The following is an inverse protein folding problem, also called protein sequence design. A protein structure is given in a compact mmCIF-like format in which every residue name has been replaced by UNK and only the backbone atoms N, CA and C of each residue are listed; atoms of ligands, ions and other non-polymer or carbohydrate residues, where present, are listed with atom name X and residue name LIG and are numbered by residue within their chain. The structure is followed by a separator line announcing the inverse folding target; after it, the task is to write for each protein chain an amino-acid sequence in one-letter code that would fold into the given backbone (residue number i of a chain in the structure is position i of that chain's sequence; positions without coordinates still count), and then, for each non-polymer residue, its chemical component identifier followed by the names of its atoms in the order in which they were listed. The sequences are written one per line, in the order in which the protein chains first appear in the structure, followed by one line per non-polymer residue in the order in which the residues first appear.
data_IF_215716873337
#
_entry.id   IF_215716873337
#
_cell.length_a   1.000
_cell.length_b   1.000
_cell.length_c   1.000
_cell.angle_alpha   90.00
_cell.angle_beta   90.00
_cell.angle_gamma   90.00
#
_symmetry.space_group_name_H-M   'P 1'
#
loop_
_entity.id
_entity.type
_entity.pdbx_description
1 polymer ?
#
# COMPACT_ATOMS: atom_id res chain seq x y z
N UNK A 1 49.20 23.82 -52.73
CA UNK A 1 49.30 24.38 -51.88
C UNK A 1 47.99 24.13 -51.03
N UNK A 2 48.23 23.06 -49.98
CA UNK A 2 46.67 23.29 -49.28
C UNK A 2 47.14 24.10 -48.27
N UNK A 3 45.73 24.89 -48.22
CA UNK A 3 45.62 25.67 -47.25
C UNK A 3 45.79 25.17 -45.42
N UNK A 4 46.54 25.76 -44.94
CA UNK A 4 47.17 25.58 -43.47
C UNK A 4 45.84 25.71 -42.54
N UNK A 5 44.55 27.05 -42.98
CA UNK A 5 44.22 27.87 -41.86
C UNK A 5 42.76 27.09 -41.56
N UNK A 6 42.60 26.16 -42.13
CA UNK A 6 41.07 25.37 -42.03
C UNK A 6 41.26 24.24 -41.21
N UNK A 7 42.21 24.01 -40.79
CA UNK A 7 42.55 22.46 -39.65
C UNK A 7 42.45 23.47 -38.11
N UNK A 8 43.09 24.78 -38.06
CA UNK A 8 43.03 25.31 -37.18
C UNK A 8 41.05 25.92 -36.33
N UNK A 9 40.38 26.42 -37.17
CA UNK A 9 38.86 26.78 -37.00
C UNK A 9 38.15 25.52 -36.43
N UNK A 10 38.60 24.30 -37.07
CA UNK A 10 37.49 23.12 -36.45
C UNK A 10 37.94 22.88 -34.89
N UNK A 11 39.33 22.58 -34.92
CA UNK A 11 39.33 22.49 -32.98
C UNK A 11 39.56 23.69 -32.23
N UNK A 12 38.94 24.91 -32.45
CA UNK A 12 38.67 26.49 -31.40
C UNK A 12 37.50 26.05 -31.32
N UNK A 13 36.69 25.26 -32.01
CA UNK A 13 34.92 25.33 -31.97
C UNK A 13 34.80 24.43 -31.00
N UNK A 14 35.74 22.97 -31.42
CA UNK A 14 35.61 21.61 -30.48
C UNK A 14 35.78 21.99 -29.20
N UNK A 15 36.86 22.63 -28.73
CA UNK A 15 37.36 22.82 -27.88
C UNK A 15 36.63 24.22 -26.77
N UNK A 16 35.66 24.79 -27.40
CA UNK A 16 34.98 25.82 -26.57
C UNK A 16 33.77 25.35 -26.45
N UNK A 17 33.36 23.80 -27.03
CA UNK A 17 32.46 23.47 -26.83
C UNK A 17 32.16 22.21 -25.46
N UNK A 18 33.48 21.53 -25.71
CA UNK A 18 33.64 20.61 -24.28
C UNK A 18 33.83 21.53 -23.06
N UNK A 19 34.16 22.46 -23.28
CA UNK A 19 34.45 23.23 -21.89
C UNK A 19 33.35 24.31 -21.42
N UNK A 20 32.33 23.95 -22.29
CA UNK A 20 31.37 24.41 -21.77
C UNK A 20 30.25 23.21 -21.14
N UNK A 21 30.38 22.12 -21.77
CA UNK A 21 29.87 21.05 -21.74
C UNK A 21 30.24 20.81 -20.12
N UNK A 22 31.44 20.36 -19.88
CA UNK A 22 32.07 20.54 -18.68
C UNK A 22 31.82 21.38 -17.35
N UNK A 23 31.62 22.53 -17.87
CA UNK A 23 30.84 23.56 -17.12
C UNK A 23 29.54 23.16 -16.59
N UNK A 24 28.88 22.72 -17.12
CA UNK A 24 27.66 22.09 -16.31
C UNK A 24 27.29 20.75 -15.61
N UNK A 25 28.09 19.95 -15.78
CA UNK A 25 28.21 19.13 -15.00
C UNK A 25 28.71 19.29 -13.25
N UNK A 26 29.03 20.54 -13.10
CA UNK A 26 29.30 20.89 -11.86
C UNK A 26 28.23 21.68 -10.83
N UNK A 27 27.01 21.90 -11.18
CA UNK A 27 26.26 22.40 -10.08
C UNK A 27 26.10 21.42 -9.53
N UNK A 28 25.98 21.59 -8.27
CA UNK A 28 25.33 20.84 -6.64
C UNK A 28 23.86 21.34 -7.07
N UNK A 29 23.12 20.07 -7.61
CA UNK A 29 22.08 20.10 -7.66
C UNK A 29 21.43 20.68 -5.82
N UNK A 30 21.14 21.66 -5.80
CA UNK A 30 20.85 22.27 -4.78
C UNK A 30 18.71 21.63 -5.00
N UNK A 31 19.48 20.35 -3.97
CA UNK A 31 18.31 19.16 -3.73
C UNK A 31 17.62 19.98 -2.74
N UNK A 32 15.77 20.86 -3.16
CA UNK A 32 15.64 21.49 -2.29
C UNK A 32 15.17 20.66 -0.78
N UNK A 33 15.65 20.92 0.08
CA UNK A 33 15.57 20.00 1.57
C UNK A 33 14.33 19.68 1.81
N UNK A 34 13.98 18.30 2.19
CA UNK A 34 13.02 18.07 2.63
C UNK A 34 11.22 18.61 2.30
N UNK A 35 10.56 18.30 1.02
CA UNK A 35 9.00 18.43 1.09
C UNK A 35 8.46 17.84 2.48
N UNK A 36 8.35 18.41 3.77
CA UNK A 36 7.61 18.34 5.09
C UNK A 36 6.15 18.70 4.70
N UNK A 37 6.06 19.71 3.69
CA UNK A 37 4.49 20.03 3.52
C UNK A 37 3.92 19.24 2.45
N UNK A 38 4.17 18.36 1.80
CA UNK A 38 4.39 17.15 1.15
C UNK A 38 3.91 16.05 1.72
N UNK A 39 4.97 15.68 2.70
CA UNK A 39 4.90 14.64 3.92
C UNK A 39 3.16 14.90 4.33
N UNK A 40 3.39 16.07 5.27
CA UNK A 40 1.98 16.31 5.87
C UNK A 40 0.63 16.20 5.16
N UNK A 41 0.60 17.14 4.35
CA UNK A 41 -0.24 16.53 3.25
C UNK A 41 -1.01 15.09 2.60
N UNK A 42 0.27 14.51 2.40
CA UNK A 42 0.20 12.82 1.98
C UNK A 42 -0.53 12.49 3.25
N UNK A 43 0.25 12.84 4.66
CA UNK A 43 -0.24 11.90 5.44
C UNK A 43 -1.67 12.55 5.93
N UNK A 44 -2.35 13.62 5.85
CA UNK A 44 -3.52 13.90 6.39
C UNK A 44 -4.63 14.05 5.71
N UNK A 45 -4.29 13.84 4.42
CA UNK A 45 -5.26 14.44 3.25
C UNK A 45 -5.57 16.05 2.85
N UNK A 46 -4.75 17.05 3.08
CA UNK A 46 -4.96 18.36 3.52
C UNK A 46 -4.86 18.89 2.40
N UNK A 47 -4.19 18.39 1.19
CA UNK A 47 -3.63 19.00 -0.28
C UNK A 47 -5.06 20.44 -0.27
N UNK A 48 -4.83 21.48 -1.25
CA UNK A 48 -5.67 22.32 -1.42
C UNK A 48 -6.62 22.67 -0.54
N UNK A 49 -6.56 22.46 0.98
CA UNK A 49 -7.10 22.98 1.95
C UNK A 49 -6.68 24.28 3.05
N UNK A 50 -7.86 24.65 3.80
CA UNK A 50 -6.91 25.60 4.43
C UNK A 50 -5.85 25.65 5.35
N UNK A 51 -5.55 24.43 5.82
CA UNK A 51 -4.02 24.31 6.17
C UNK A 51 -3.18 23.41 5.50
N UNK A 52 -3.10 23.40 4.14
CA UNK A 52 -2.14 23.32 3.06
C UNK A 52 -1.16 24.63 2.76
N UNK A 53 -0.25 24.90 4.25
CA UNK A 53 0.45 26.24 4.10
C UNK A 53 1.62 25.68 4.87
N UNK A 54 2.87 26.65 4.70
CA UNK A 54 3.84 26.46 5.53
C UNK A 54 3.14 27.28 6.77
N UNK A 55 1.56 27.94 7.31
CA UNK A 55 1.85 28.25 8.24
C UNK A 55 1.67 27.22 9.13
N UNK A 56 1.06 25.91 8.78
CA UNK A 56 1.52 24.91 9.90
C UNK A 56 2.53 24.80 10.59
N UNK A 57 3.29 24.85 10.20
CA UNK A 57 4.43 24.95 11.50
C UNK A 57 4.91 25.76 11.74
N UNK A 58 4.98 27.29 10.88
CA UNK A 58 6.16 28.70 10.55
C UNK A 58 4.66 30.14 11.21
N UNK A 59 5.47 30.39 12.54
CA UNK A 59 4.71 31.52 12.24
C UNK A 59 5.09 32.56 11.74
N UNK A 60 6.02 33.37 11.51
CA UNK A 60 6.36 33.87 10.20
C UNK A 60 7.56 33.49 9.85
N UNK A 61 7.91 33.76 8.60
CA UNK A 61 9.60 33.24 7.59
C UNK A 61 10.11 31.69 8.13
N UNK A 62 11.60 31.88 8.91
CA UNK A 62 11.74 30.59 9.31
C UNK A 62 11.60 30.39 11.37
N UNK A 63 10.80 31.46 11.79
CA UNK A 63 10.46 31.66 12.95
C UNK A 63 8.99 30.16 13.15
N UNK A 64 8.91 29.47 14.19
CA UNK A 64 8.14 27.96 14.21
C UNK A 64 7.24 28.75 15.21
N UNK A 65 6.09 27.69 14.69
CA UNK A 65 5.22 28.56 15.58
C UNK A 65 5.19 26.90 16.72
N UNK A 66 3.92 26.96 17.69
CA UNK A 66 4.02 26.06 18.95
C UNK A 66 3.95 24.58 18.18
N UNK A 67 3.43 24.53 16.84
CA UNK A 67 2.94 22.87 16.53
C UNK A 67 4.31 22.56 16.02
N UNK A 68 4.89 23.80 15.11
CA UNK A 68 6.49 23.93 14.87
C UNK A 68 7.57 23.19 15.45
N UNK A 69 7.32 23.97 16.97
CA UNK A 69 8.68 23.77 17.80
C UNK A 69 8.22 22.60 18.32
N UNK A 70 6.67 21.60 18.68
CA UNK A 70 6.68 20.37 19.15
C UNK A 70 6.96 19.66 18.15
N UNK A 71 7.14 19.71 16.75
CA UNK A 71 7.90 18.76 15.83
C UNK A 71 9.76 18.57 16.18
N UNK A 72 10.33 19.61 16.26
CA UNK A 72 11.48 20.00 16.63
C UNK A 72 11.62 19.32 17.67
N UNK A 73 10.62 19.20 18.86
CA UNK A 73 10.96 18.57 20.32
C UNK A 73 10.84 17.26 20.07
N UNK A 74 9.93 16.61 18.88
CA UNK A 74 9.90 15.44 18.61
C UNK A 74 10.95 14.66 17.45
N UNK A 75 12.17 15.43 17.77
CA UNK A 75 13.57 15.22 16.70
C UNK A 75 13.15 15.68 15.64
N UNK A 76 12.67 16.33 14.77
CA UNK A 76 12.03 16.55 13.38
C UNK A 76 13.03 17.68 13.43
N UNK A 77 13.88 17.71 12.38
CA UNK A 77 14.94 18.83 11.94
C UNK A 77 15.11 19.06 10.44
N UNK A 78 15.41 20.58 9.97
CA UNK A 78 16.03 20.34 8.58
C UNK A 78 17.04 19.21 8.41
N UNK A 79 16.73 18.39 7.16
CA UNK A 79 17.14 17.14 6.30
C UNK A 79 16.56 15.85 7.13
N UNK A 80 15.79 15.75 7.66
CA UNK A 80 15.10 14.69 8.57
C UNK A 80 14.19 14.26 7.28
N UNK A 81 14.41 12.45 7.09
CA UNK A 81 13.95 11.84 5.85
C UNK A 81 12.89 11.49 6.02
N UNK A 82 11.91 11.38 5.50
CA UNK A 82 10.43 10.97 4.86
C UNK A 82 9.57 10.32 6.26
N UNK A 83 10.58 8.99 7.07
CA UNK A 83 10.29 8.35 7.52
C UNK A 83 10.59 8.92 8.65
N UNK A 84 11.55 9.88 9.24
CA UNK A 84 11.02 9.95 10.57
C UNK A 84 10.31 11.42 10.64
N UNK A 85 10.36 11.86 9.44
CA UNK A 85 8.60 13.12 9.54
C UNK A 85 7.49 12.34 10.10
N UNK A 86 7.26 11.03 9.08
CA UNK A 86 6.44 10.52 9.79
C UNK A 86 6.30 10.22 10.91
N UNK A 87 7.29 10.21 11.72
CA UNK A 87 7.10 9.18 12.82
C UNK A 87 6.66 10.38 14.09
N UNK A 88 7.82 11.49 13.38
CA UNK A 88 7.71 12.86 14.65
C UNK A 88 5.91 13.48 14.27
N UNK A 89 5.45 13.59 13.09
CA UNK A 89 4.05 13.86 13.22
C UNK A 89 2.86 13.14 13.64
N UNK A 90 2.97 11.61 13.96
CA UNK A 90 2.19 10.76 14.68
C UNK A 90 2.37 10.93 16.33
N UNK A 91 4.00 11.49 16.34
CA UNK A 91 4.49 11.43 18.30
C UNK A 91 3.58 12.46 18.75
N UNK A 92 3.31 13.72 17.84
CA UNK A 92 2.79 14.65 18.28
C UNK A 92 0.85 14.53 18.12
N UNK A 93 0.33 14.01 17.79
CA UNK A 93 -1.13 13.93 17.53
C UNK A 93 -2.06 13.96 18.39
N UNK A 94 -1.27 13.53 19.56
CA UNK A 94 -2.42 13.96 20.91
C UNK A 94 -1.59 15.13 21.96
N UNK A 95 -0.73 15.62 21.10
CA UNK A 95 -0.13 17.04 21.69
C UNK A 95 -1.58 18.28 21.37
N UNK A 96 -1.43 19.28 22.48
CA UNK A 96 -2.29 20.27 22.44
C UNK A 96 -0.56 21.08 22.36
N UNK A 97 -0.54 21.98 21.12
CA UNK A 97 0.83 22.22 21.16
C UNK A 97 0.92 23.83 21.35
N UNK A 98 -0.58 24.42 21.00
CA UNK A 98 -0.87 26.37 21.24
C UNK A 98 -1.27 26.12 22.94
N UNK A 99 -2.28 25.01 23.27
CA UNK A 99 -2.90 25.30 24.83
C UNK A 99 -3.94 25.55 24.37
N UNK A 100 -5.00 25.75 23.49
CA UNK A 100 -5.99 25.60 23.15
C UNK A 100 -7.19 24.40 23.88
N UNK A 101 -6.58 23.93 24.81
CA UNK A 101 -7.41 22.53 25.06
C UNK A 101 -7.91 21.52 23.84
N UNK A 102 -7.50 21.76 22.64
CA UNK A 102 -7.55 20.42 21.35
C UNK A 102 -6.06 20.09 20.89
N UNK A 103 -6.42 18.82 20.95
CA UNK A 103 -5.35 17.94 20.21
C UNK A 103 -5.18 18.03 18.49
N UNK A 104 -3.60 18.15 18.40
CA UNK A 104 -3.36 18.59 17.05
C UNK A 104 -3.79 17.59 16.06
N UNK A 105 -4.42 16.25 16.28
CA UNK A 105 -5.20 15.71 15.29
C UNK A 105 -6.50 15.71 15.43
N UNK A 106 -7.10 16.54 16.07
CA UNK A 106 -8.76 17.30 16.55
C UNK A 106 -8.60 18.61 15.20
N UNK A 107 -7.59 19.39 15.85
CA UNK A 107 -7.71 20.58 14.78
C UNK A 107 -7.55 20.13 13.37
N UNK A 108 -6.21 19.42 13.01
CA UNK A 108 -5.81 18.85 11.16
C UNK A 108 -7.07 18.28 11.02
N UNK A 109 -7.94 17.51 11.74
CA UNK A 109 -8.74 16.70 10.48
C UNK A 109 -10.37 17.78 10.69
N UNK A 110 -10.33 18.58 11.67
CA UNK A 110 -10.90 19.75 11.25
C UNK A 110 -10.74 21.02 10.37
N UNK A 111 -9.27 20.57 10.12
CA UNK A 111 -8.83 21.94 9.14
C UNK A 111 -8.32 23.10 9.58
N UNK A 112 -7.96 23.34 10.99
CA UNK A 112 -7.75 24.37 11.97
C UNK A 112 -6.05 24.07 12.27
N UNK A 113 -5.66 25.37 12.48
CA UNK A 113 -3.98 25.16 12.71
C UNK A 113 -3.90 25.01 14.21
N UNK A 114 -2.75 23.79 14.06
CA UNK A 114 -2.83 23.48 15.25
C UNK A 114 -1.53 24.30 16.13
N UNK A 115 -1.08 25.44 15.80
CA UNK A 115 -0.25 25.74 16.25
C UNK A 115 -0.46 27.71 16.78
N UNK A 116 -1.89 27.28 17.02
CA UNK A 116 -2.21 29.05 16.79
C UNK A 116 -3.79 28.82 17.74
N UNK A 117 -3.42 29.21 19.29
CA UNK A 117 -4.38 29.13 20.16
C UNK A 117 -6.10 29.77 19.78
N UNK A 118 -5.58 31.01 18.25
CA UNK A 118 -7.11 31.77 18.15
C UNK A 118 -8.23 31.00 16.77
N UNK A 119 -7.16 30.12 16.43
CA UNK A 119 -7.71 29.11 15.10
C UNK A 119 -8.47 27.48 15.97
N UNK A 120 -9.46 27.36 16.70
CA UNK A 120 -9.32 26.38 16.95
C UNK A 120 -11.04 25.91 16.77
N UNK A 121 -11.44 24.77 16.86
CA UNK A 121 -12.61 24.37 17.04
C UNK A 121 -13.58 25.03 18.09
N UNK A 122 -14.87 25.27 17.38
CA UNK A 122 -15.38 25.65 18.89
C UNK A 122 -16.01 24.56 19.52
N UNK A 123 -15.40 24.99 21.47
CA UNK A 123 -15.34 24.18 22.30
C UNK A 123 -17.04 24.07 22.34
N UNK A 124 -17.48 22.01 21.80
CA UNK A 124 -17.99 21.05 22.06
C UNK A 124 -18.85 21.63 23.57
N UNK A 125 -20.24 22.30 23.59
CA UNK A 125 -20.64 23.09 24.87
C UNK A 125 -20.42 21.52 25.92
N UNK A 126 -19.62 21.45 26.89
CA UNK A 126 -20.13 20.78 28.28
C UNK A 126 -21.10 20.36 28.00
N UNK A 127 -21.41 19.35 28.08
CA UNK A 127 -22.91 18.28 27.70
C UNK A 127 -23.42 18.44 29.30
N UNK A 128 -24.79 18.99 29.23
CA UNK A 128 -25.46 19.19 30.26
C UNK A 128 -25.37 17.88 31.24
N UNK A 129 -25.81 17.58 31.94
CA UNK A 129 -25.78 16.33 32.85
C UNK A 129 -26.40 15.43 32.47
N UNK A 130 -26.03 14.45 31.63
CA UNK A 130 -26.66 13.47 30.77
C UNK A 130 -28.20 13.10 31.22
N UNK A 131 -28.83 13.70 30.18
CA UNK A 131 -30.14 13.40 30.09
C UNK A 131 -30.33 12.00 29.09
N UNK A 132 -30.94 11.09 29.39
CA UNK A 132 -30.91 9.90 28.84
C UNK A 132 -31.10 10.02 27.19
N UNK A 133 -29.98 9.31 26.79
CA UNK A 133 -30.16 9.40 25.13
C UNK A 133 -31.43 9.12 24.37
N UNK A 134 -32.39 10.34 24.17
CA UNK A 134 -33.53 10.36 23.46
C UNK A 134 -32.93 9.43 22.03
N UNK A 135 -33.40 7.69 21.84
CA UNK A 135 -33.17 7.22 20.67
C UNK A 135 -32.38 7.76 19.44
N UNK A 136 -31.72 7.86 19.11
CA UNK A 136 -31.16 8.02 17.73
C UNK A 136 -32.54 7.62 16.47
N UNK A 137 -33.34 8.25 15.86
CA UNK A 137 -34.10 7.54 14.86
C UNK A 137 -33.22 6.33 14.25
N UNK A 138 -34.00 5.17 14.31
CA UNK A 138 -33.06 4.23 13.79
C UNK A 138 -32.63 4.38 12.44
N UNK A 139 -31.45 4.14 11.36
CA UNK A 139 -31.14 4.37 10.81
C UNK A 139 -32.08 3.10 10.03
N UNK A 140 -33.11 3.93 8.76
CA UNK A 140 -33.75 3.03 8.03
C UNK A 140 -33.28 1.78 7.71
N UNK A 141 -33.18 0.96 8.39
CA UNK A 141 -32.96 -0.51 8.19
C UNK A 141 -33.45 -0.66 6.68
N UNK A 142 -32.52 -0.53 5.50
CA UNK A 142 -32.32 -1.05 4.67
C UNK A 142 -32.66 -2.32 4.78
N UNK A 143 -33.57 -3.23 4.98
CA UNK A 143 -33.76 -4.46 4.94
C UNK A 143 -33.53 -4.93 3.43
N UNK A 144 -32.04 -5.16 3.59
CA UNK A 144 -31.66 -6.00 2.28
C UNK A 144 -31.96 -7.43 2.63
N UNK A 145 -32.71 -7.88 2.65
CA UNK A 145 -33.78 -9.06 1.73
C UNK A 145 -32.24 -10.28 2.29
N UNK A 146 -32.07 -10.68 3.29
CA UNK A 146 -30.57 -11.72 3.10
C UNK A 146 -31.11 -12.84 1.77
N UNK A 147 -31.76 -13.07 1.33
CA UNK A 147 -32.02 -13.73 0.16
C UNK A 147 -30.93 -12.65 -0.88
N UNK A 148 -31.50 -11.32 -1.37
CA UNK A 148 -30.21 -10.25 -1.95
C UNK A 148 -28.77 -10.80 -1.42
N UNK A 149 -28.26 -10.55 0.11
CA UNK A 149 -27.02 -10.95 0.03
C UNK A 149 -26.42 -12.45 -0.48
N UNK A 150 -27.54 -13.48 0.28
CA UNK A 150 -27.13 -14.58 -0.08
C UNK A 150 -27.15 -14.76 -2.06
N UNK A 151 -27.67 -14.12 -2.69
CA UNK A 151 -27.46 -14.23 -4.37
C UNK A 151 -26.42 -13.34 -4.64
N UNK A 152 -25.70 -12.13 -4.20
CA UNK A 152 -24.95 -11.89 -4.71
C UNK A 152 -23.62 -12.67 -4.11
N UNK A 153 -23.23 -13.30 -2.77
CA UNK A 153 -22.27 -14.38 -2.45
C UNK A 153 -21.96 -15.30 -3.26
N UNK A 154 -23.61 -15.97 -3.66
CA UNK A 154 -23.93 -16.66 -4.61
C UNK A 154 -22.84 -16.99 -5.93
N UNK A 155 -23.17 -15.36 -6.71
CA UNK A 155 -22.77 -14.59 -7.63
C UNK A 155 -21.03 -15.02 -8.15
N UNK A 156 -20.57 -13.71 -6.54
CA UNK A 156 -19.63 -13.54 -6.54
C UNK A 156 -18.65 -14.54 -6.48
N UNK A 157 -19.30 -16.12 -5.00
CA UNK A 157 -18.65 -17.20 -5.09
C UNK A 157 -18.42 -18.22 -6.81
N UNK A 158 -19.49 -17.99 -7.72
CA UNK A 158 -19.59 -18.36 -8.59
C UNK A 158 -18.04 -17.85 -9.82
N UNK A 159 -18.73 -16.25 -9.86
CA UNK A 159 -17.37 -15.86 -10.81
C UNK A 159 -16.08 -15.71 -9.67
N UNK A 160 -15.74 -16.03 -8.91
CA UNK A 160 -14.59 -16.02 -8.06
C UNK A 160 -13.76 -18.10 -8.39
N UNK A 161 -15.03 -18.65 -8.69
CA UNK A 161 -14.33 -20.64 -8.84
C UNK A 161 -13.88 -20.31 -10.44
N UNK A 162 -14.91 -19.38 -11.49
CA UNK A 162 -14.84 -19.30 -12.82
C UNK A 162 -13.48 -18.17 -12.98
N UNK A 163 -13.22 -17.43 -12.44
CA UNK A 163 -12.18 -16.35 -12.55
C UNK A 163 -10.88 -16.32 -13.13
N UNK A 164 -10.07 -17.72 -12.48
CA UNK A 164 -8.89 -18.63 -12.97
C UNK A 164 -9.44 -20.11 -13.81
N UNK A 165 -8.89 -20.05 -14.99
CA UNK A 165 -9.22 -21.24 -15.91
C UNK A 165 -8.18 -22.72 -15.34
N UNK A 166 -9.40 -23.44 -14.86
CA UNK A 166 -8.21 -24.45 -14.38
C UNK A 166 -6.84 -25.85 -15.41
N UNK A 167 -6.96 -25.09 -16.72
CA UNK A 167 -5.52 -25.34 -17.16
C UNK A 167 -4.77 -24.75 -17.09
N UNK A 168 -5.22 -23.48 -15.65
CA UNK A 168 -3.42 -22.65 -15.34
C UNK A 168 -2.71 -23.98 -14.69
N UNK A 169 -3.54 -24.78 -13.92
CA UNK A 169 -3.28 -25.27 -12.50
C UNK A 169 -2.09 -26.00 -12.68
N UNK A 170 -2.09 -26.44 -14.26
CA UNK A 170 -0.52 -27.34 -15.20
C UNK A 170 0.70 -26.62 -14.86
N UNK A 171 0.19 -25.23 -15.15
CA UNK A 171 1.78 -24.32 -15.01
C UNK A 171 2.08 -23.40 -13.83
N UNK A 172 1.05 -23.96 -12.50
CA UNK A 172 1.66 -23.52 -11.47
C UNK A 172 2.22 -24.60 -10.28
N UNK A 173 2.26 -25.79 -10.92
CA UNK A 173 2.37 -27.19 -9.79
C UNK A 173 3.32 -27.17 -9.39
N UNK A 174 4.33 -26.21 -9.53
CA UNK A 174 5.81 -25.93 -8.81
C UNK A 174 6.10 -25.12 -8.65
N UNK A 175 5.03 -23.94 -8.12
CA UNK A 175 4.93 -22.78 -7.96
C UNK A 175 5.10 -22.78 -5.99
N UNK A 176 5.99 -21.93 -5.37
CA UNK A 176 6.21 -22.29 -4.04
C UNK A 176 5.20 -20.31 -3.17
N UNK A 177 4.63 -20.63 -2.06
CA UNK A 177 4.44 -19.18 -1.67
C UNK A 177 5.17 -18.20 -1.86
N UNK A 178 4.92 -17.13 -1.52
CA UNK A 178 5.81 -15.56 -1.33
C UNK A 178 6.97 -15.98 -2.49
N UNK A 179 6.84 -16.55 -3.51
CA UNK A 179 8.50 -16.25 -4.52
C UNK A 179 7.53 -16.67 -5.92
N UNK A 180 7.44 -15.69 -6.90
CA UNK A 180 6.69 -16.41 -8.05
C UNK A 180 7.75 -17.09 -9.11
N UNK A 181 7.38 -18.32 -8.90
CA UNK A 181 8.41 -19.26 -9.36
C UNK A 181 7.42 -20.44 -10.14
N UNK A 182 6.64 -20.08 -11.53
CA UNK A 182 5.85 -20.73 -12.47
C UNK A 182 6.65 -20.66 -13.59
N UNK A 183 6.01 -22.03 -14.29
CA UNK A 183 6.00 -21.84 -15.55
C UNK A 183 6.07 -20.82 -16.44
N UNK A 184 4.54 -20.64 -16.49
CA UNK A 184 3.93 -19.09 -17.00
C UNK A 184 4.58 -18.35 -16.66
N UNK A 185 4.91 -17.70 -15.30
CA UNK A 185 6.04 -16.87 -15.36
C UNK A 185 6.65 -16.88 -15.59
N UNK A 186 7.90 -17.75 -15.30
CA UNK A 186 9.12 -17.69 -16.24
C UNK A 186 9.05 -17.91 -17.64
N UNK A 187 8.42 -17.82 -18.40
CA UNK A 187 7.86 -17.21 -19.66
C UNK A 187 7.20 -16.42 -19.57
N UNK A 188 7.05 -15.51 -19.16
CA UNK A 188 6.33 -14.46 -19.02
C UNK A 188 7.47 -13.15 -18.69
N UNK A 189 8.74 -13.62 -17.96
CA UNK A 189 9.62 -13.13 -17.93
C UNK A 189 10.36 -12.59 -18.77
N UNK A 190 10.75 -14.04 -20.00
CA UNK A 190 11.59 -13.89 -21.29
C UNK A 190 10.70 -13.79 -22.20
N UNK A 191 9.39 -13.49 -22.46
CA UNK A 191 8.61 -12.64 -23.54
C UNK A 191 8.99 -11.25 -23.03
N UNK A 192 8.51 -10.67 -21.34
CA UNK A 192 9.22 -9.52 -21.24
C UNK A 192 10.54 -8.64 -21.40
N UNK A 193 11.59 -9.83 -21.16
CA UNK A 193 12.89 -9.13 -21.30
C UNK A 193 13.01 -9.05 -23.02
N UNK A 194 12.73 -10.08 -23.79
CA UNK A 194 12.68 -9.34 -25.40
C UNK A 194 12.06 -8.12 -25.68
N UNK A 195 10.64 -8.18 -25.17
CA UNK A 195 9.91 -6.92 -25.13
C UNK A 195 10.56 -5.41 -24.82
N UNK A 196 10.74 -5.72 -23.70
CA UNK A 196 11.91 -4.04 -23.00
C UNK A 196 13.17 -4.19 -23.88
N UNK A 197 14.10 -4.97 -23.91
CA UNK A 197 15.07 -4.87 -24.99
C UNK A 197 14.39 -4.44 -26.20
N UNK A 198 13.85 -5.50 -27.04
CA UNK A 198 13.23 -4.57 -28.38
C UNK A 198 13.22 -2.87 -28.00
N UNK A 199 12.44 -2.42 -26.97
CA UNK A 199 12.22 -1.09 -27.38
C UNK A 199 13.65 -0.07 -26.56
N UNK A 200 14.12 -0.79 -25.67
CA UNK A 200 15.56 -0.26 -25.83
C UNK A 200 16.49 -0.22 -26.95
N UNK A 201 16.72 -0.88 -27.96
CA UNK A 201 17.32 -0.76 -28.94
C UNK A 201 16.83 0.00 -30.17
N UNK A 202 15.77 0.08 -30.03
CA UNK A 202 14.31 1.52 -30.64
C UNK A 202 15.04 2.11 -30.17
N UNK A 203 14.98 2.80 -28.88
CA UNK A 203 15.32 3.86 -28.52
C UNK A 203 16.99 4.41 -28.49
N UNK A 204 17.46 3.62 -28.56
CA UNK A 204 18.95 4.03 -29.11
C UNK A 204 19.16 4.01 -31.03
N UNK A 205 18.45 3.81 -31.51
CA UNK A 205 18.44 3.63 -32.75
C UNK A 205 19.45 2.23 -33.46
N UNK A 206 19.38 1.30 -32.74
CA UNK A 206 19.61 -0.18 -33.16
C UNK A 206 18.78 -0.46 -33.20
N UNK A 207 18.43 -0.64 -34.66
CA UNK A 207 17.06 -1.33 -35.33
C UNK A 207 17.23 -2.69 -35.68
N UNK A 208 18.97 -3.52 -35.75
CA UNK A 208 19.36 -4.82 -36.02
C UNK A 208 18.88 -5.15 -34.78
N UNK A 209 19.44 -4.74 -33.58
CA UNK A 209 19.74 -5.86 -32.26
C UNK A 209 18.05 -5.36 -32.01
N UNK A 210 17.49 -4.35 -32.65
CA UNK A 210 15.52 -4.01 -31.60
C UNK A 210 14.39 -5.67 -32.85
N UNK A 211 15.22 -5.91 -34.38
CA UNK A 211 14.47 -6.71 -35.44
C UNK A 211 14.94 -8.25 -34.31
N UNK A 212 15.89 -8.38 -33.71
CA UNK A 212 16.32 -9.37 -32.82
C UNK A 212 15.46 -9.77 -31.61
N UNK A 213 15.45 -8.66 -30.83
CA UNK A 213 14.58 -8.37 -30.03
C UNK A 213 13.01 -9.01 -30.43
N UNK A 214 12.62 -8.87 -31.20
CA UNK A 214 11.25 -8.34 -32.11
C UNK A 214 10.99 -10.12 -32.15
N UNK A 215 11.67 -10.53 -32.86
CA UNK A 215 11.38 -12.11 -33.41
C UNK A 215 11.49 -12.95 -32.21
N UNK A 216 12.42 -12.93 -31.25
CA UNK A 216 12.18 -12.94 -30.09
C UNK A 216 10.78 -12.78 -28.92
N UNK A 217 10.60 -11.65 -29.08
CA UNK A 217 9.66 -11.44 -28.46
C UNK A 217 8.28 -12.30 -29.06
N UNK A 218 8.37 -11.77 -30.12
CA UNK A 218 6.83 -12.61 -31.04
C UNK A 218 6.71 -14.03 -31.04
N UNK A 219 7.91 -14.73 -31.03
CA UNK A 219 8.17 -16.15 -30.98
C UNK A 219 7.40 -16.63 -29.60
N UNK A 220 7.81 -16.15 -28.15
CA UNK A 220 7.06 -16.50 -26.62
C UNK A 220 5.95 -15.59 -26.83
N UNK A 221 5.24 -14.59 -27.22
CA UNK A 221 4.00 -14.16 -27.32
C UNK A 221 3.42 -15.10 -27.65
N UNK A 222 3.41 -15.32 -29.30
CA UNK A 222 2.47 -16.84 -29.58
C UNK A 222 3.04 -17.85 -29.13
N UNK A 223 3.95 -18.22 -28.03
CA UNK A 223 3.67 -19.56 -27.35
C UNK A 223 2.90 -19.68 -26.12
N UNK A 224 3.18 -18.49 -25.46
CA UNK A 224 2.34 -18.20 -24.11
C UNK A 224 0.65 -17.89 -24.25
N UNK A 225 0.59 -17.54 -25.60
CA UNK A 225 -1.31 -17.06 -25.90
C UNK A 225 -1.96 -18.76 -26.06
N UNK A 226 -1.02 -19.84 -26.47
CA UNK A 226 -1.62 -20.69 -26.39
C UNK A 226 -1.94 -21.42 -24.89
N UNK A 227 -1.32 -21.42 -24.40
CA UNK A 227 -0.66 -21.86 -23.15
C UNK A 227 -2.16 -22.18 -22.44
N UNK A 228 -3.15 -20.89 -22.15
CA UNK A 228 -4.40 -20.72 -21.81
C UNK A 228 -5.17 -20.42 -22.95
N UNK A 229 -6.22 -21.65 -23.33
CA UNK A 229 -6.92 -21.00 -24.67
C UNK A 229 -7.96 -20.45 -23.95
N UNK A 230 -8.65 -20.10 -22.95
CA UNK A 230 -9.84 -19.35 -22.69
C UNK A 230 -8.79 -17.90 -22.78
N UNK A 231 -7.83 -17.77 -22.24
CA UNK A 231 -6.98 -16.08 -22.05
C UNK A 231 -6.61 -15.47 -23.77
N UNK A 232 -7.06 -16.30 -24.50
CA UNK A 232 -6.56 -15.83 -26.07
C UNK A 232 -7.20 -14.81 -26.85
N UNK A 233 -7.99 -14.43 -25.71
CA UNK A 233 -8.43 -13.03 -26.09
C UNK A 233 -7.89 -11.96 -25.72
N UNK A 234 -7.09 -12.05 -24.86
CA UNK A 234 -5.80 -10.86 -24.27
C UNK A 234 -5.15 -11.13 -25.40
N UNK A 235 -4.67 -11.78 -26.21
CA UNK A 235 -3.57 -12.11 -27.30
C UNK A 235 -3.91 -11.41 -28.40
N UNK A 236 -3.24 -10.22 -28.86
CA UNK A 236 -3.52 -9.54 -30.28
C UNK A 236 -2.25 -10.58 -31.19
N UNK A 237 -2.36 -11.58 -31.44
CA UNK A 237 -1.17 -11.60 -32.62
C UNK A 237 -1.18 -11.33 -33.54
N UNK A 238 -2.27 -10.29 -34.24
CA UNK A 238 -2.64 -9.28 -35.31
C UNK A 238 -1.20 -8.11 -34.99
N UNK A 239 -1.43 -7.59 -33.40
CA UNK A 239 -1.13 -6.20 -32.96
C UNK A 239 0.37 -6.48 -33.34
N UNK A 240 1.01 -7.25 -32.37
CA UNK A 240 2.46 -8.27 -33.06
C UNK A 240 3.01 -8.51 -34.47
N UNK A 241 2.21 -8.97 -34.93
CA UNK A 241 2.19 -8.82 -36.82
C UNK A 241 2.55 -7.45 -37.32
N UNK A 242 1.73 -6.31 -36.80
CA UNK A 242 2.02 -5.23 -37.39
C UNK A 242 3.06 -4.46 -37.14
N UNK A 243 3.68 -4.73 -36.29
CA UNK A 243 4.63 -4.35 -35.25
C UNK A 243 5.43 -4.29 -36.03
N UNK A 244 6.14 -5.96 -36.33
CA UNK A 244 6.91 -6.40 -36.95
C UNK A 244 7.19 -5.91 -38.87
N UNK A 245 5.89 -5.83 -39.37
CA UNK A 245 5.95 -5.18 -40.60
C UNK A 245 6.52 -3.60 -40.62
N UNK A 246 5.95 -2.60 -39.64
CA UNK A 246 6.17 -1.07 -39.48
C UNK A 246 7.72 -1.56 -38.99
N UNK A 247 8.10 -1.83 -38.11
CA UNK A 247 10.09 -2.27 -38.07
C UNK A 247 10.55 -2.42 -39.41
N UNK A 248 9.92 -3.30 -39.71
CA UNK A 248 10.92 -3.78 -40.96
C UNK A 248 11.28 -3.16 -42.37
N UNK A 249 9.70 -2.08 -42.60
CA UNK A 249 9.22 -0.90 -43.34
C UNK A 249 10.31 0.41 -43.04
N UNK A 250 10.78 -0.05 -42.18
CA UNK A 250 11.69 1.47 -41.01
C UNK A 250 10.62 2.05 -41.11
N UNK A 251 9.35 2.17 -39.94
CA UNK A 251 8.52 3.32 -40.41
C UNK A 251 9.01 4.29 -39.21
N UNK A 252 8.30 5.36 -38.95
CA UNK A 252 8.95 6.70 -37.97
C UNK A 252 8.76 6.16 -36.53
N UNK A 253 9.01 6.60 -35.72
CA UNK A 253 9.34 6.28 -34.65
C UNK A 253 7.81 6.54 -33.82
N UNK A 254 6.66 7.30 -34.40
CA UNK A 254 5.44 7.82 -33.78
C UNK A 254 4.70 6.15 -33.93
N UNK A 255 4.59 5.38 -35.74
CA UNK A 255 4.04 4.66 -35.93
C UNK A 255 4.37 3.71 -34.93
N UNK A 256 5.91 3.43 -34.79
CA UNK A 256 6.23 2.23 -34.16
C UNK A 256 5.62 2.12 -32.82
N UNK A 257 6.15 3.29 -31.85
CA UNK A 257 5.79 3.34 -30.82
C UNK A 257 3.78 3.55 -30.76
N UNK A 258 3.06 3.06 -31.91
CA UNK A 258 1.63 3.23 -31.49
C UNK A 258 1.12 1.79 -32.06
N UNK A 259 2.01 1.21 -32.18
CA UNK A 259 1.81 -0.05 -32.22
C UNK A 259 2.24 -1.09 -31.08
N UNK A 260 3.08 -0.47 -30.27
CA UNK A 260 3.89 -1.20 -29.01
C UNK A 260 2.83 -0.94 -27.94
N UNK A 261 2.06 0.60 -27.77
CA UNK A 261 0.99 1.06 -27.02
C UNK A 261 -0.05 0.07 -26.71
N UNK A 262 -0.21 -0.43 -28.59
CA UNK A 262 -1.16 -1.59 -28.75
C UNK A 262 -1.18 -3.08 -28.28
N UNK A 263 -0.25 -3.27 -28.18
CA UNK A 263 0.46 -4.41 -27.53
C UNK A 263 0.57 -4.16 -25.84
N UNK A 264 0.94 -3.18 -25.57
CA UNK A 264 0.86 -2.89 -24.12
C UNK A 264 -0.21 -2.94 -23.18
N UNK A 265 -1.40 -2.58 -23.97
CA UNK A 265 -2.66 -2.65 -23.58
C UNK A 265 -3.22 -4.13 -23.27
N UNK A 266 -2.75 -4.43 -24.43
CA UNK A 266 -3.48 -5.56 -24.01
C UNK A 266 -2.62 -6.55 -22.64
N UNK A 267 -1.47 -6.45 -22.75
CA UNK A 267 -0.60 -7.00 -21.24
C UNK A 267 -1.13 -6.02 -20.06
N UNK A 268 -1.73 -5.13 -19.82
CA UNK A 268 -2.25 -4.52 -18.90
C UNK A 268 -3.78 -4.80 -19.19
N UNK A 269 -4.36 -5.23 -19.49
CA UNK A 269 -5.88 -5.68 -19.75
C UNK A 269 -5.71 -7.35 -19.17
N UNK A 270 -4.74 -7.87 -19.70
CA UNK A 270 -4.66 -9.44 -18.99
C UNK A 270 -4.13 -9.22 -17.11
N UNK A 271 -2.78 -8.55 -16.95
CA UNK A 271 -2.47 -8.34 -15.71
C UNK A 271 -3.17 -7.47 -15.08
N UNK A 272 -4.50 -6.60 -15.02
CA UNK A 272 -5.11 -5.56 -14.15
C UNK A 272 -6.12 -6.91 -14.08
N UNK A 273 -6.68 -7.77 -14.71
CA UNK A 273 -7.94 -9.12 -14.38
C UNK A 273 -7.76 -10.04 -13.63
N UNK A 274 -6.37 -10.47 -14.15
CA UNK A 274 -5.89 -11.60 -13.08
C UNK A 274 -4.82 -11.80 -12.59
N UNK A 275 -4.08 -10.61 -12.40
CA UNK A 275 -2.60 -11.13 -11.55
C UNK A 275 -2.99 -11.08 -10.00
N UNK A 276 -3.88 -10.25 -9.42
CA UNK A 276 -4.45 -10.79 -8.24
C UNK A 276 -5.48 -12.13 -7.53
N UNK A 277 -5.59 -12.62 -8.37
CA UNK A 277 -6.48 -14.04 -8.84
C UNK A 277 -5.40 -15.12 -8.71
N UNK A 278 -4.17 -14.91 -9.69
CA UNK A 278 -3.32 -15.90 -9.59
C UNK A 278 -2.58 -15.76 -8.67
N UNK A 279 -2.06 -14.37 -7.68
CA UNK A 279 -1.25 -14.62 -6.82
C UNK A 279 -1.94 -15.11 -5.83
N UNK A 280 -3.43 -14.58 -5.06
CA UNK A 280 -4.12 -15.40 -4.11
C UNK A 280 -3.82 -16.77 -4.38
N UNK A 281 -4.06 -17.37 -5.01
CA UNK A 281 -4.34 -18.74 -5.92
C UNK A 281 -3.30 -19.21 -5.35
N UNK A 282 -1.70 -19.08 -6.03
CA UNK A 282 -0.91 -19.93 -6.68
C UNK A 282 0.55 -19.25 -5.29
N UNK A 283 0.08 -17.93 -5.10
CA UNK A 283 1.69 -17.79 -4.38
C UNK A 283 1.11 -16.87 -2.81
N UNK A 284 -0.15 -16.78 -2.45
CA UNK A 284 -0.53 -16.30 -1.12
C UNK A 284 -0.28 -17.43 -0.10
N UNK A 285 0.28 -17.83 0.69
CA UNK A 285 0.20 -19.06 1.70
C UNK A 285 -0.99 -19.33 2.44
N UNK A 286 -1.35 -20.52 2.86
CA UNK A 286 -2.57 -20.54 3.24
C UNK A 286 -3.04 -20.75 4.17
N UNK A 287 -3.90 -19.77 5.20
CA UNK A 287 -4.04 -19.73 6.56
C UNK A 287 -4.67 -20.63 7.29
N UNK A 288 -5.20 -21.59 6.16
CA UNK A 288 -5.87 -22.80 6.55
C UNK A 288 -5.06 -23.77 7.19
N UNK A 289 -3.56 -23.96 6.69
CA UNK A 289 -2.46 -24.64 7.05
C UNK A 289 -2.19 -24.37 8.43
N UNK A 290 -2.11 -22.77 9.07
CA UNK A 290 -1.44 -21.78 9.95
C UNK A 290 -2.23 -22.67 11.34
N UNK A 291 -1.60 -22.47 12.14
CA UNK A 291 -2.26 -23.38 13.31
C UNK A 291 -1.16 -21.90 14.47
N UNK A 292 -1.89 -21.44 15.73
CA UNK A 292 -1.42 -20.84 16.81
C UNK A 292 -1.65 -21.92 18.13
N UNK A 293 -0.54 -22.11 18.34
CA UNK A 293 -0.62 -23.25 20.01
C UNK A 293 -1.41 -24.39 19.42
N UNK A 294 -1.45 -25.23 18.40
CA UNK A 294 -2.61 -26.10 18.31
C UNK A 294 -4.19 -25.73 17.32
N UNK A 295 -4.04 -24.63 17.71
CA UNK A 295 -5.45 -24.16 17.28
C UNK A 295 -5.35 -23.36 16.13
N UNK A 296 -6.45 -24.02 15.06
CA UNK A 296 -6.31 -23.30 13.67
C UNK A 296 -6.80 -21.75 13.74
N UNK A 297 -5.71 -21.10 12.76
CA UNK A 297 -5.64 -20.18 12.63
C UNK A 297 -7.01 -19.19 13.20
N UNK A 298 -8.53 -19.42 12.09
CA UNK A 298 -9.76 -18.65 12.00
C UNK A 298 -10.15 -18.93 13.24
N UNK A 299 -10.21 -19.94 14.23
CA UNK A 299 -10.64 -20.19 15.56
C UNK A 299 -9.94 -19.33 16.51
N UNK A 300 -8.34 -19.13 16.06
CA UNK A 300 -8.04 -18.32 17.26
C UNK A 300 -8.02 -16.74 17.06
N UNK A 301 -8.03 -16.23 15.93
CA UNK A 301 -8.41 -15.07 15.59
C UNK A 301 -10.18 -14.72 15.58
N UNK A 302 -10.86 -15.68 16.21
CA UNK A 302 -12.12 -15.55 16.54
C UNK A 302 -12.57 -15.00 18.34
N UNK A 303 -11.25 -15.81 18.94
CA UNK A 303 -10.60 -15.95 20.10
C UNK A 303 -10.37 -14.60 20.63
N UNK A 304 -9.79 -14.09 19.60
CA UNK A 304 -8.86 -13.14 19.76
C UNK A 304 -9.69 -11.58 19.65
N UNK A 305 -10.60 -11.97 18.55
CA UNK A 305 -11.12 -11.14 18.72
C UNK A 305 -12.61 -10.71 19.76
N UNK A 306 -12.88 -12.03 20.14
CA UNK A 306 -13.60 -12.18 21.75
C UNK A 306 -13.31 -11.53 22.64
N UNK A 307 -12.06 -12.07 23.01
CA UNK A 307 -11.82 -11.26 24.47
C UNK A 307 -11.14 -9.90 24.21
N UNK A 308 -10.79 -8.98 22.91
CA UNK A 308 -10.48 -7.77 22.21
C UNK A 308 -11.79 -7.03 22.69
N UNK A 309 -12.94 -7.77 21.96
CA UNK A 309 -14.29 -6.43 22.27
C UNK A 309 -14.73 -6.90 24.02
N UNK A 310 -14.21 -8.05 24.22
CA UNK A 310 -14.99 -7.97 26.00
C UNK A 310 -13.88 -7.53 26.58
N UNK A 311 -12.79 -6.83 26.07
CA UNK A 311 -12.38 -5.59 27.30
C UNK A 311 -13.13 -4.72 27.31
N UNK A 312 -13.75 -4.19 26.22
CA UNK A 312 -14.59 -3.33 25.91
C UNK A 312 -16.05 -3.28 26.46
N UNK A 313 -16.33 -4.23 26.70
CA UNK A 313 -17.91 -4.47 27.03
C UNK A 313 -17.82 -4.39 28.37
N UNK A 314 -16.68 -5.03 28.56
CA UNK A 314 -16.59 -5.08 30.52
C UNK A 314 -15.82 -4.09 30.86
N UNK A 315 -15.21 -3.05 30.47
CA UNK A 315 -15.11 -1.74 30.89
C UNK A 315 -16.01 -0.62 30.83
N UNK A 316 -16.91 -0.69 29.62
CA UNK A 316 -17.99 0.12 29.57
C UNK A 316 -19.00 -0.08 30.70
N UNK A 317 -19.36 -1.35 31.33
CA UNK A 317 -20.11 -1.74 32.45
C UNK A 317 -19.42 -1.60 33.79
N UNK A 318 -18.09 -1.08 33.99
CA UNK A 318 -17.40 -0.52 34.86
C UNK A 318 -16.83 -1.83 35.31
N UNK A 319 -16.90 -3.42 35.32
CA UNK A 319 -16.38 -4.42 35.59
C UNK A 319 -15.02 -4.57 35.38
N UNK A 320 -13.89 -4.25 36.14
CA UNK A 320 -12.60 -3.96 36.45
C UNK A 320 -12.55 -5.84 36.09
N UNK A 321 -12.96 -6.86 37.02
CA UNK A 321 -12.42 -8.01 37.20
C UNK A 321 -12.66 -8.76 35.96
N UNK A 322 -14.09 -8.57 35.19
CA UNK A 322 -13.97 -9.63 33.58
C UNK A 322 -13.09 -8.63 32.50
N UNK A 323 -13.15 -7.20 32.37
CA UNK A 323 -11.94 -6.34 31.88
C UNK A 323 -10.78 -7.35 31.47
N UNK A 324 -10.16 -7.78 33.25
CA UNK A 324 -8.61 -7.51 33.30
C UNK A 324 -8.38 -9.56 32.77
N UNK A 325 -9.75 -10.37 32.92
CA UNK A 325 -9.99 -11.58 32.56
C UNK A 325 -9.60 -11.42 30.71
N UNK A 326 -10.68 -10.93 30.29
CA UNK A 326 -10.46 -10.72 29.01
C UNK A 326 -9.20 -9.84 28.37
N UNK A 327 -8.67 -9.18 29.07
CA UNK A 327 -7.46 -8.62 28.59
C UNK A 327 -6.22 -9.80 28.48
N UNK A 328 -6.02 -10.32 29.78
CA UNK A 328 -5.40 -11.55 30.05
C UNK A 328 -5.38 -12.31 28.60
N UNK A 329 -6.42 -12.94 28.58
CA UNK A 329 -6.74 -13.64 27.46
C UNK A 329 -6.56 -13.66 25.90
N UNK A 330 -6.58 -11.87 26.06
CA UNK A 330 -6.30 -11.20 24.65
C UNK A 330 -4.63 -11.18 24.78
N UNK A 331 -4.16 -10.48 25.66
CA UNK A 331 -2.49 -10.71 26.01
C UNK A 331 -2.06 -11.52 25.21
N UNK A 332 -2.23 -13.07 25.64
CA UNK A 332 -1.89 -14.06 25.67
C UNK A 332 -1.58 -14.78 24.33
N UNK A 333 -3.21 -14.67 23.77
CA UNK A 333 -3.66 -15.10 22.33
C UNK A 333 -2.69 -13.77 21.43
N UNK A 334 -2.55 -12.44 21.83
CA UNK A 334 -2.01 -11.71 20.60
C UNK A 334 -0.20 -11.78 20.89
N UNK A 335 0.30 -12.27 22.11
CA UNK A 335 1.90 -12.97 21.34
C UNK A 335 1.92 -14.06 21.01
N UNK A 336 0.75 -15.07 20.45
CA UNK A 336 1.02 -16.46 20.27
C UNK A 336 0.94 -15.90 18.61
N UNK A 337 0.44 -15.03 18.57
CA UNK A 337 0.09 -14.19 16.90
C UNK A 337 0.98 -13.96 16.06
N UNK A 338 2.38 -12.68 17.21
CA UNK A 338 3.23 -12.92 16.97
C UNK A 338 4.18 -13.65 16.40
N UNK A 339 4.41 -15.05 17.26
CA UNK A 339 5.12 -16.14 16.86
C UNK A 339 4.45 -16.69 15.74
N UNK A 340 3.51 -17.28 15.09
CA UNK A 340 2.76 -17.62 13.83
C UNK A 340 2.87 -16.62 13.04
N UNK A 341 3.36 -15.43 12.75
CA UNK A 341 3.69 -14.35 11.72
C UNK A 341 4.72 -14.94 11.29
N UNK A 342 6.16 -15.51 12.24
CA UNK A 342 7.55 -15.74 11.74
C UNK A 342 7.09 -17.12 10.80
N UNK A 343 6.14 -17.84 11.15
CA UNK A 343 6.25 -19.20 9.90
C UNK A 343 5.76 -18.80 8.76
N UNK A 344 5.33 -17.71 8.29
CA UNK A 344 5.40 -17.27 7.11
C UNK A 344 6.02 -15.81 6.69
N UNK A 345 7.26 -15.32 7.28
CA UNK A 345 7.58 -13.88 7.49
C UNK A 345 9.33 -14.40 7.39
N UNK A 346 10.05 -14.59 7.11
CA UNK A 346 11.74 -14.09 7.22
C UNK A 346 12.75 -13.40 7.55
N UNK A 347 11.79 -12.08 7.41
CA UNK A 347 12.27 -11.00 7.70
C UNK A 347 11.44 -9.78 8.48
N UNK A 348 11.93 -9.39 10.04
CA UNK A 348 11.21 -8.67 10.64
C UNK A 348 10.43 -7.72 9.90
N UNK A 349 9.17 -7.72 10.35
CA UNK A 349 8.13 -6.72 10.05
C UNK A 349 8.11 -5.70 10.79
N UNK A 350 8.37 -4.37 10.69
CA UNK A 350 8.10 -3.31 11.55
C UNK A 350 6.80 -2.72 11.88
N UNK A 351 5.89 -3.45 11.90
CA UNK A 351 4.43 -2.45 11.27
C UNK A 351 3.42 -3.34 11.87
N UNK A 352 3.35 -4.67 12.02
CA UNK A 352 1.85 -4.94 12.65
C UNK A 352 2.04 -5.90 13.97
N UNK A 353 2.81 -6.47 14.96
CA UNK A 353 3.25 -6.98 15.81
C UNK A 353 4.76 -6.77 16.56
N UNK A 354 4.52 -5.05 16.47
CA UNK A 354 5.65 -4.90 16.58
C UNK A 354 5.58 -4.55 18.53
N UNK A 355 6.99 -3.74 18.91
CA UNK A 355 7.07 -3.66 20.84
C UNK A 355 6.35 -2.52 21.06
N UNK A 356 5.96 -1.59 19.88
CA UNK A 356 5.46 -0.41 20.39
C UNK A 356 3.35 -0.93 20.44
N UNK A 357 3.61 -2.08 20.00
CA UNK A 357 2.28 -2.38 19.91
C UNK A 357 1.59 -3.18 21.18
N UNK A 358 2.93 -4.12 21.43
CA UNK A 358 2.53 -4.36 22.98
C UNK A 358 3.15 -3.98 23.94
N UNK A 359 3.88 -2.57 23.69
CA UNK A 359 4.10 -1.49 25.25
C UNK A 359 2.34 -0.85 25.13
N UNK A 360 1.56 -0.65 23.88
CA UNK A 360 0.63 -0.08 24.08
C UNK A 360 -0.42 -0.90 25.29
N UNK A 361 -0.64 -2.16 24.58
CA UNK A 361 -1.02 -3.36 25.26
C UNK A 361 -0.95 -3.20 27.01
N UNK A 362 0.27 -3.53 27.17
CA UNK A 362 0.94 -3.05 28.32
C UNK A 362 0.48 -1.71 29.36
N UNK A 363 0.54 -0.69 28.51
CA UNK A 363 -0.72 0.34 29.33
C UNK A 363 -1.62 0.31 29.23
N UNK A 364 -2.96 -0.51 28.13
CA UNK A 364 -3.64 -0.70 28.48
C UNK A 364 -3.97 -1.72 29.83
N UNK A 365 -3.08 -2.78 30.28
CA UNK A 365 -3.20 -3.23 31.81
C UNK A 365 -2.72 -2.77 32.77
N UNK A 366 -2.45 -1.94 32.76
CA UNK A 366 -1.35 -0.52 33.45
C UNK A 366 -3.46 -0.20 34.50
N UNK A 367 -3.82 0.93 32.93
CA UNK A 367 -5.22 1.09 33.33
C UNK A 367 -5.70 0.57 33.86
N UNK A 368 -6.63 -1.01 33.47
CA UNK A 368 -7.46 -1.87 34.12
C UNK A 368 -6.68 -2.29 35.53
N UNK A 369 -5.34 -1.73 36.48
CA UNK A 369 -4.97 -2.15 37.13
C UNK A 369 -5.22 -1.24 37.74
N UNK A 370 -5.49 -0.04 37.55
CA UNK A 370 -5.75 1.81 37.97
C UNK A 370 -7.47 1.60 37.86
N UNK A 371 -7.98 0.89 37.56
CA UNK A 371 -9.27 1.30 37.36
C UNK A 371 -10.10 2.50 36.40
N UNK A 372 -8.99 2.55 35.84
CA UNK A 372 -9.25 3.60 34.61
C UNK A 372 -9.80 3.17 33.29
N UNK A 373 -10.96 3.43 33.33
CA UNK A 373 -11.54 2.50 32.14
C UNK A 373 -11.62 3.32 30.75
N UNK A 374 -11.95 4.35 31.22
CA UNK A 374 -12.22 5.33 30.39
C UNK A 374 -10.81 5.32 29.44
N UNK A 375 -9.31 5.21 30.07
CA UNK A 375 -8.42 5.11 29.80
C UNK A 375 -8.20 3.92 28.87
N UNK A 376 -8.42 2.74 29.16
CA UNK A 376 -8.52 1.62 28.72
C UNK A 376 -9.63 1.51 27.78
N UNK A 377 -10.42 2.02 27.31
CA UNK A 377 -11.34 2.57 25.75
C UNK A 377 -10.67 3.20 24.91
N UNK A 378 -9.90 4.43 25.48
CA UNK A 378 -8.89 5.16 24.38
C UNK A 378 -8.31 4.78 23.89
N UNK A 379 -7.18 3.21 24.69
CA UNK A 379 -6.18 2.81 24.27
C UNK A 379 -6.57 1.53 23.27
N UNK A 380 -8.01 0.70 23.44
CA UNK A 380 -8.22 -0.16 22.92
C UNK A 380 -8.77 0.56 21.31
N UNK A 381 -9.31 1.97 21.18
CA UNK A 381 -8.97 1.91 19.79
C UNK A 381 -8.37 2.27 19.06
N UNK A 382 -7.15 2.70 19.74
CA UNK A 382 -5.69 3.08 19.11
C UNK A 382 -5.36 1.63 18.34
N UNK A 383 -5.80 0.70 19.68
CA UNK A 383 -4.91 -0.58 19.22
C UNK A 383 -6.03 -1.36 18.18
N UNK A 384 -7.06 -1.39 17.77
CA UNK A 384 -8.32 -1.67 17.04
C UNK A 384 -7.51 -1.40 15.29
N UNK A 385 -7.17 0.08 14.76
CA UNK A 385 -6.05 0.36 14.10
C UNK A 385 -5.18 -0.62 13.32
N UNK A 386 -4.50 -1.19 14.52
CA UNK A 386 -3.48 -2.14 13.71
C UNK A 386 -4.37 -3.54 13.47
N UNK A 387 -5.25 -3.91 14.67
CA UNK A 387 -6.17 -5.24 13.63
C UNK A 387 -6.24 -4.75 11.89
N UNK A 388 -6.91 -3.75 11.54
CA UNK A 388 -7.33 -3.52 10.56
C UNK A 388 -6.18 -3.05 9.30
N UNK A 389 -4.75 -2.95 10.08
CA UNK A 389 -3.76 -3.22 9.02
C UNK A 389 -3.27 -4.75 8.59
N UNK A 390 -3.43 -5.72 9.26
CA UNK A 390 -3.38 -7.24 9.19
C UNK A 390 -4.43 -7.40 8.34
N UNK A 391 -5.59 -7.45 8.79
CA UNK A 391 -7.26 -7.40 7.56
C UNK A 391 -6.75 -7.26 6.32
N UNK A 392 -6.37 -5.98 6.32
CA UNK A 392 -6.76 -5.44 4.54
C UNK A 392 -5.41 -6.63 4.00
N UNK A 393 -4.52 -6.47 4.43
CA UNK A 393 -3.44 -7.41 3.71
C UNK A 393 -3.73 -8.99 3.73
N UNK A 394 -3.97 -9.15 4.48
CA UNK A 394 -3.99 -10.67 4.66
C UNK A 394 -5.68 -11.49 4.33
N UNK A 395 -7.13 -10.78 4.70
CA UNK A 395 -8.22 -11.22 4.53
C UNK A 395 -8.41 -11.36 3.10
N UNK A 396 -8.14 -10.21 2.22
CA UNK A 396 -8.69 -10.19 0.70
C UNK A 396 -8.21 -11.23 0.16
N UNK A 397 -6.65 -11.89 0.26
CA UNK A 397 -5.76 -12.34 -0.62
C UNK A 397 -6.24 -13.96 -0.02
N UNK A 398 -6.61 -14.12 1.14
CA UNK A 398 -6.75 -15.56 1.69
C UNK A 398 -8.83 -15.48 1.25
N UNK A 399 -9.45 -14.82 1.63
CA UNK A 399 -11.02 -14.80 0.79
C UNK A 399 -10.88 -15.16 -0.60
N UNK A 400 -10.41 -15.02 -1.31
CA UNK A 400 -10.05 -14.67 -2.68
C UNK A 400 -9.39 -15.97 -3.19
N UNK A 401 -8.59 -16.63 -2.20
CA UNK A 401 -7.84 -18.21 -1.99
C UNK A 401 -9.10 -19.12 -2.05
N UNK A 402 -9.40 -18.86 -0.64
CA UNK A 402 -10.92 -19.83 -0.43
C UNK A 402 -11.58 -19.95 -1.16
N UNK A 403 -11.84 -18.70 -2.16
CA UNK A 403 -13.31 -19.04 -2.84
C UNK A 403 -12.32 -19.97 -4.11
N UNK A 404 -11.63 -20.05 -4.58
CA UNK A 404 -11.00 -20.41 -5.93
C UNK A 404 -10.62 -21.58 -5.57
N UNK A 405 -9.58 -22.39 -4.34
CA UNK A 405 -9.38 -23.60 -3.84
C UNK A 405 -10.65 -24.79 -3.46
N UNK A 406 -11.64 -24.12 -3.19
CA UNK A 406 -12.76 -24.98 -1.87
C UNK A 406 -13.58 -25.62 -3.34
N UNK A 407 -12.91 -26.88 -3.40
CA UNK A 407 -14.14 -28.17 -4.16
C UNK A 407 -14.40 -28.98 -2.75
N UNK A 408 -14.52 -28.49 -1.50
CA UNK A 408 -15.02 -29.07 -0.40
C UNK A 408 -16.29 -29.29 -1.32
N UNK A 409 -17.03 -30.92 -2.04
CA UNK A 409 -18.02 -31.62 -1.78
C UNK A 409 -18.69 -31.37 -0.74
N UNK A 410 -20.17 -30.42 -0.78
CA UNK A 410 -21.26 -30.81 -0.16
C UNK A 410 -22.12 -31.81 -1.31
#
# INVERSE_FOLDING_TARGET
MVDKHACQRKYASLGLLLITIAAFVVMPTALAVSDFKGIFNQKYDTKGTRIDSCSICHASGSKLNDYGKALVDAGIKKGSNETKVMQGLTSIEQVDSDGDGFSNIVEINARFFPGNVSDHPAAIPTAPPTTTPTATPPFKEIAINDQLIKIFEDVYNYFMKLSLPKSLDNYYQNSKPGTPSSEYVGDMFIMAGAFDGMIANIQEGDMANANKSYTAFAKEYKNISRKVQSWKGYFSIFAVKKLGTDMNMNANNSVISKDIAKIEATCEKCMGERRAQVWAKYYWSDFDTVNISGIPWQDAMIMLAVNFGGIEANAAEGNQAATNNSFNKFKASYAQVKTACYNCHDTPRAYYVSDDVFARIDLMGTNIIANNMTNVQAIQRELDIQCYRCHVLHMPAQDMKSKMIRNKEK
#
